data_IF_924779719536
#
_entry.id   IF_924779719536
#
_cell.length_a   1.000
_cell.length_b   1.000
_cell.length_c   1.000
_cell.angle_alpha   90.00
_cell.angle_beta   90.00
_cell.angle_gamma   90.00
#
_symmetry.space_group_name_H-M   'P 1'
#
loop_
_entity.id
_entity.type
_entity.pdbx_description
1 polymer ?
#
# COMPACT_ATOMS: atom_id res chain seq x y z
N UNK A 1 22.67 31.03 -16.17
CA UNK A 1 21.63 30.24 -16.80
C UNK A 1 20.85 29.57 -15.66
N UNK A 2 19.10 29.64 -15.95
CA UNK A 2 18.91 29.05 -15.44
C UNK A 2 18.70 27.64 -14.84
N UNK A 3 18.90 26.49 -13.66
CA UNK A 3 19.04 25.76 -13.44
C UNK A 3 18.42 24.63 -14.24
N UNK A 4 18.52 23.59 -15.25
CA UNK A 4 17.38 22.87 -15.56
C UNK A 4 16.63 21.80 -14.36
N UNK A 5 15.84 21.65 -14.50
CA UNK A 5 15.05 20.72 -13.53
C UNK A 5 14.55 19.14 -14.53
N UNK A 6 15.03 18.04 -13.74
CA UNK A 6 15.13 17.12 -14.15
C UNK A 6 13.13 17.07 -14.42
N UNK A 7 12.89 16.25 -15.26
CA UNK A 7 11.48 15.89 -15.68
C UNK A 7 10.57 15.14 -14.40
N UNK A 8 11.28 14.39 -13.97
CA UNK A 8 10.11 13.59 -12.94
C UNK A 8 10.23 14.29 -12.06
N UNK A 9 11.06 15.32 -11.38
CA UNK A 9 11.02 15.94 -9.99
C UNK A 9 10.29 17.21 -10.66
N UNK A 10 9.78 17.84 -11.73
CA UNK A 10 8.88 18.63 -12.16
C UNK A 10 7.70 17.70 -12.55
N UNK A 11 7.33 16.44 -12.58
CA UNK A 11 6.30 15.88 -12.75
C UNK A 11 5.60 16.09 -11.51
N UNK A 12 6.57 15.24 -9.81
CA UNK A 12 6.41 15.22 -8.23
C UNK A 12 5.51 16.73 -8.07
N UNK A 13 6.23 17.77 -8.58
CA UNK A 13 5.73 18.74 -8.24
C UNK A 13 4.48 19.42 -8.89
N UNK A 14 4.06 18.74 -9.89
CA UNK A 14 3.03 19.19 -10.70
C UNK A 14 1.72 18.34 -10.30
N UNK A 15 2.06 16.97 -9.60
CA UNK A 15 1.68 15.60 -8.75
C UNK A 15 1.04 16.76 -7.09
N UNK A 16 2.13 17.60 -6.96
CA UNK A 16 1.86 18.22 -5.29
C UNK A 16 0.85 18.99 -5.73
N UNK A 17 0.35 19.79 -6.73
CA UNK A 17 -0.47 20.70 -6.77
C UNK A 17 -1.88 19.78 -6.77
N UNK A 18 -2.04 18.61 -7.11
CA UNK A 18 -3.07 18.18 -6.79
C UNK A 18 -3.49 17.87 -5.87
N UNK A 19 -2.77 17.69 -4.72
CA UNK A 19 -2.78 17.06 -2.94
C UNK A 19 -2.72 19.16 -2.66
N UNK A 20 -2.77 19.98 -3.13
CA UNK A 20 -2.92 21.46 -2.93
C UNK A 20 -4.43 21.59 -2.78
N UNK A 21 -5.02 21.12 -3.66
CA UNK A 21 -6.47 21.40 -3.61
C UNK A 21 -7.40 20.56 -2.71
N UNK A 22 -6.90 19.19 -2.17
CA UNK A 22 -7.40 18.92 -1.22
C UNK A 22 -6.99 19.47 -0.15
N UNK A 23 -6.65 20.58 0.46
CA UNK A 23 -6.00 21.07 1.17
C UNK A 23 -6.91 22.43 1.06
N UNK A 24 -7.40 22.84 0.36
CA UNK A 24 -7.64 24.26 0.10
C UNK A 24 -9.14 24.44 0.83
N UNK A 25 -9.53 25.23 1.15
CA UNK A 25 -10.65 25.59 2.30
C UNK A 25 -12.07 25.70 1.43
N UNK A 26 -11.53 26.56 -0.10
CA UNK A 26 -12.67 27.17 -0.82
C UNK A 26 -13.36 25.46 -1.52
N UNK A 27 -12.43 24.33 -1.96
CA UNK A 27 -12.78 23.12 -2.22
C UNK A 27 -13.80 22.31 -1.86
N UNK A 28 -15.21 22.07 -2.28
CA UNK A 28 -15.98 21.21 -1.16
C UNK A 28 -15.63 19.86 -0.56
N UNK A 29 -15.86 19.17 0.23
CA UNK A 29 -15.26 18.28 1.08
C UNK A 29 -15.08 16.74 0.58
N UNK A 30 -16.40 16.37 -0.50
CA UNK A 30 -15.54 14.96 -1.50
C UNK A 30 -14.93 15.71 -2.52
N UNK A 31 -15.30 17.15 -2.88
CA UNK A 31 -13.91 17.07 -3.81
C UNK A 31 -12.24 17.19 -3.43
N UNK A 32 -12.49 17.54 -2.57
CA UNK A 32 -11.23 17.29 -1.41
C UNK A 32 -10.88 15.76 -1.51
N UNK A 33 -11.93 14.86 -0.66
CA UNK A 33 -11.35 13.23 -1.26
C UNK A 33 -11.16 12.99 -2.46
N UNK A 34 -11.58 13.21 -3.62
CA UNK A 34 -11.37 13.10 -4.92
C UNK A 34 -9.90 13.30 -5.28
N UNK A 35 -9.70 14.70 -4.53
CA UNK A 35 -8.15 15.02 -5.39
C UNK A 35 -6.87 14.22 -4.31
N UNK A 36 -7.41 13.52 -3.15
CA UNK A 36 -6.38 12.68 -2.63
C UNK A 36 -6.39 11.17 -3.21
N UNK A 37 -7.45 10.97 -3.97
CA UNK A 37 -7.50 9.74 -4.39
C UNK A 37 -6.69 9.92 -5.58
N UNK A 38 -7.18 11.02 -6.56
CA UNK A 38 -6.15 11.44 -7.81
C UNK A 38 -4.93 11.62 -7.86
N UNK A 39 -4.26 12.33 -6.25
CA UNK A 39 -3.21 12.38 -6.30
C UNK A 39 -2.29 10.94 -5.67
N UNK A 40 -3.02 9.85 -5.13
CA UNK A 40 -2.48 8.83 -5.00
C UNK A 40 -2.75 7.64 -6.20
N UNK A 41 -3.50 7.64 -7.12
CA UNK A 41 -3.33 6.92 -8.26
C UNK A 41 -2.55 7.55 -9.09
N UNK A 42 -2.39 9.18 -9.49
CA UNK A 42 -1.15 9.43 -10.59
C UNK A 42 0.05 9.13 -9.77
N UNK A 43 0.42 9.25 -8.37
CA UNK A 43 1.48 8.51 -7.82
C UNK A 43 1.89 7.03 -7.84
N UNK A 44 0.90 6.38 -8.32
CA UNK A 44 0.75 4.62 -8.52
C UNK A 44 1.33 4.64 -9.65
N UNK A 45 0.41 5.51 -10.85
CA UNK A 45 1.49 5.01 -12.18
C UNK A 45 2.68 5.85 -12.10
N UNK A 46 3.34 6.84 -11.67
CA UNK A 46 4.34 7.26 -11.14
C UNK A 46 5.49 6.37 -11.33
N UNK A 47 5.51 5.61 -9.89
CA UNK A 47 6.11 4.28 -9.51
C UNK A 47 6.27 3.47 -10.61
N UNK A 48 4.82 2.85 -11.14
CA UNK A 48 4.78 1.79 -12.41
C UNK A 48 5.57 2.39 -13.50
N UNK A 49 5.66 3.07 -13.84
CA UNK A 49 6.14 3.58 -15.74
C UNK A 49 7.94 4.40 -15.19
N UNK A 50 7.48 4.97 -14.65
CA UNK A 50 9.05 6.51 -14.06
C UNK A 50 10.33 5.89 -13.48
N UNK A 51 9.60 5.41 -11.87
CA UNK A 51 10.52 5.11 -11.06
C UNK A 51 11.04 3.10 -11.11
N UNK A 52 9.98 2.58 -11.70
CA UNK A 52 10.63 1.25 -12.20
C UNK A 52 11.16 1.32 -13.43
N UNK A 53 11.47 2.12 -14.19
CA UNK A 53 12.34 2.47 -15.07
C UNK A 53 13.79 3.19 -14.74
N UNK A 54 13.46 3.73 -13.80
CA UNK A 54 15.22 4.49 -12.78
C UNK A 54 15.81 3.09 -12.10
N UNK A 55 14.95 2.22 -11.63
CA UNK A 55 15.64 1.32 -10.90
C UNK A 55 16.12 0.30 -11.79
N UNK A 56 15.47 -0.03 -12.84
CA UNK A 56 16.39 -0.78 -13.83
C UNK A 56 17.72 -0.38 -15.04
N UNK A 57 17.56 0.88 -14.98
CA UNK A 57 18.90 1.27 -15.04
C UNK A 57 19.72 1.36 -14.37
N UNK A 58 19.63 1.36 -12.96
CA UNK A 58 20.40 1.50 -11.86
C UNK A 58 20.96 -0.16 -12.02
N UNK A 59 19.88 -0.93 -11.70
CA UNK A 59 20.14 -2.62 -11.89
C UNK A 59 21.16 -3.06 -13.44
N UNK A 60 20.59 -2.47 -14.22
CA UNK A 60 21.82 -2.70 -15.67
C UNK A 60 23.15 -2.47 -15.77
N UNK A 61 23.77 -1.77 -14.28
CA UNK A 61 25.12 -2.03 -13.85
C UNK A 61 25.79 -0.42 -15.16
N UNK A 62 27.13 -0.63 -15.06
CA UNK A 62 27.85 0.87 -15.75
C UNK A 62 27.78 1.04 -16.66
N UNK A 63 27.57 0.02 -17.69
CA UNK A 63 27.59 0.10 -19.10
C UNK A 63 26.29 1.10 -19.65
N UNK A 64 25.02 1.13 -19.33
CA UNK A 64 23.96 1.44 -19.78
C UNK A 64 23.77 3.29 -19.20
N UNK A 65 24.66 3.49 -18.04
CA UNK A 65 24.91 4.66 -17.12
C UNK A 65 25.64 5.69 -18.21
N UNK A 66 26.81 5.09 -18.66
CA UNK A 66 27.84 6.43 -19.40
C UNK A 66 27.14 7.29 -20.34
N UNK A 67 26.14 6.65 -21.05
CA UNK A 67 25.23 7.65 -21.91
C UNK A 67 23.90 8.56 -21.63
N UNK A 68 24.31 8.56 -19.89
CA UNK A 68 22.82 9.57 -19.48
C UNK A 68 24.05 10.54 -18.83
N UNK A 69 23.03 12.10 -19.28
CA UNK A 69 23.79 13.45 -18.62
C UNK A 69 23.11 13.54 -16.85
N UNK A 70 22.60 12.32 -16.37
CA UNK A 70 22.62 12.21 -14.63
C UNK A 70 22.78 11.24 -13.96
N UNK A 71 23.21 11.15 -12.89
CA UNK A 71 23.18 9.92 -12.01
C UNK A 71 21.69 9.05 -11.56
N UNK A 72 21.46 7.96 -11.94
CA UNK A 72 19.80 7.52 -11.70
C UNK A 72 19.94 7.22 -10.35
N UNK A 73 20.69 6.88 -9.38
CA UNK A 73 20.81 6.97 -7.94
C UNK A 73 19.96 8.61 -7.12
N UNK A 74 20.77 9.21 -7.74
CA UNK A 74 20.62 10.45 -7.13
C UNK A 74 18.84 11.17 -7.42
N UNK A 75 18.77 10.72 -8.74
CA UNK A 75 17.04 11.26 -9.10
C UNK A 75 16.55 9.97 -8.17
N UNK A 76 16.44 8.90 -8.09
CA UNK A 76 15.82 8.09 -7.42
C UNK A 76 15.77 8.11 -5.74
N UNK A 77 17.04 9.04 -5.35
CA UNK A 77 16.78 9.21 -3.81
C UNK A 77 16.20 10.55 -3.42
N UNK A 78 16.24 11.41 -4.72
CA UNK A 78 15.59 12.90 -4.62
C UNK A 78 13.55 12.54 -4.74
N UNK A 79 13.63 11.79 -5.63
CA UNK A 79 12.00 11.40 -5.90
C UNK A 79 11.70 10.38 -4.78
N UNK A 80 12.02 9.50 -3.92
CA UNK A 80 12.02 9.04 -2.51
C UNK A 80 11.61 9.90 -1.66
N UNK A 81 12.78 11.07 -1.47
CA UNK A 81 12.35 12.02 -0.75
C UNK A 81 11.39 12.82 -0.53
N UNK A 82 11.31 13.45 -1.96
CA UNK A 82 9.82 14.24 -1.71
C UNK A 82 8.86 13.31 -2.01
N UNK A 83 8.76 11.95 -2.39
CA UNK A 83 7.46 11.43 -2.40
C UNK A 83 7.18 11.44 -0.33
N UNK A 84 8.07 10.92 -0.30
CA UNK A 84 7.61 10.70 1.46
C UNK A 84 7.72 11.84 2.41
N UNK A 85 7.51 13.10 2.09
CA UNK A 85 7.21 14.19 2.75
C UNK A 85 5.71 14.76 2.34
N UNK A 86 5.46 14.58 1.00
CA UNK A 86 3.86 14.48 0.45
C UNK A 86 3.50 13.69 1.11
N UNK A 87 3.85 12.62 1.06
CA UNK A 87 2.74 11.05 1.69
C UNK A 87 2.71 11.55 3.44
N UNK A 88 3.76 12.04 4.03
CA UNK A 88 3.13 12.53 5.56
C UNK A 88 1.83 13.68 5.39
N UNK A 89 2.27 14.36 4.31
CA UNK A 89 1.33 15.81 3.90
C UNK A 89 0.12 15.06 4.03
N UNK A 90 -0.16 14.16 2.92
CA UNK A 90 -1.29 13.35 2.54
C UNK A 90 -1.75 12.97 3.61
N UNK A 91 -1.51 12.04 4.47
CA UNK A 91 -1.59 11.59 5.53
C UNK A 91 -2.39 12.80 7.20
N UNK A 92 -1.50 13.66 7.45
CA UNK A 92 -2.11 14.70 7.95
C UNK A 92 -3.27 15.39 7.27
N UNK A 93 -3.42 15.52 6.21
CA UNK A 93 -5.15 16.48 5.47
C UNK A 93 -5.70 14.97 5.53
N UNK A 94 -5.80 14.03 5.46
CA UNK A 94 -7.02 13.03 5.49
C UNK A 94 -6.98 13.01 7.12
N UNK A 95 -6.05 12.65 7.83
CA UNK A 95 -6.66 12.71 9.65
C UNK A 95 -7.21 13.75 10.07
N UNK A 96 -6.31 14.71 9.76
CA UNK A 96 -6.55 16.01 10.41
C UNK A 96 -7.85 16.92 10.19
N UNK A 97 -7.95 16.98 8.82
CA UNK A 97 -8.91 17.40 8.07
C UNK A 97 -9.90 16.88 7.60
N UNK A 98 -9.67 16.01 6.76
CA UNK A 98 -11.22 15.39 6.25
C UNK A 98 -11.54 14.26 6.95
N UNK A 99 -11.09 13.43 7.97
CA UNK A 99 -11.74 12.52 8.92
C UNK A 99 -12.40 13.68 10.29
N UNK A 100 -11.63 15.23 10.25
CA UNK A 100 -12.34 15.75 11.39
C UNK A 100 -13.53 16.56 10.21
N UNK A 101 -13.49 17.04 9.32
CA UNK A 101 -14.85 17.88 8.61
C UNK A 101 -16.12 17.23 8.16
N UNK A 102 -15.67 15.54 8.07
CA UNK A 102 -16.80 14.58 8.22
C UNK A 102 -17.25 13.98 9.39
N UNK A 103 -16.74 14.10 10.15
CA UNK A 103 -17.15 13.95 11.56
C UNK A 103 -18.00 15.03 12.38
N UNK A 104 -17.87 16.30 11.70
CA UNK A 104 -18.83 17.51 11.58
C UNK A 104 -19.81 17.32 11.29
N UNK A 105 -19.82 16.39 10.13
CA UNK A 105 -21.07 16.33 9.41
C UNK A 105 -21.95 14.82 9.25
N UNK A 106 -21.73 14.54 10.33
CA UNK A 106 -22.03 13.26 11.59
C UNK A 106 -21.46 12.20 10.30
N UNK A 107 -20.89 11.90 9.87
CA UNK A 107 -20.16 10.74 9.55
C UNK A 107 -18.84 10.42 9.76
N UNK A 108 -18.51 9.15 10.35
CA UNK A 108 -17.54 8.96 10.99
C UNK A 108 -17.00 8.08 10.85
N UNK A 109 -15.60 7.97 10.28
CA UNK A 109 -14.89 6.71 10.05
C UNK A 109 -14.29 6.21 11.40
N UNK A 110 -14.83 5.45 11.80
CA UNK A 110 -14.43 4.41 13.19
C UNK A 110 -13.28 3.84 13.21
N UNK A 111 -12.50 3.38 14.19
CA UNK A 111 -11.47 2.29 14.34
C UNK A 111 -11.86 1.72 14.85
N UNK A 112 -11.28 -0.14 14.96
CA UNK A 112 -11.65 -1.13 15.60
C UNK A 112 -11.97 -0.80 17.23
N UNK A 113 -10.77 -0.01 17.57
CA UNK A 113 -10.65 -0.27 19.05
C UNK A 113 -12.06 1.29 19.81
N UNK A 114 -13.01 1.92 18.60
CA UNK A 114 -14.11 2.69 19.00
C UNK A 114 -15.07 2.20 18.89
N UNK A 115 -15.52 1.33 18.70
CA UNK A 115 -16.67 0.67 18.23
C UNK A 115 -17.67 0.08 19.66
N UNK A 116 -18.96 0.81 19.71
CA UNK A 116 -20.14 0.05 20.16
C UNK A 116 -20.49 -1.62 19.83
N UNK A 117 -20.97 -2.54 21.36
CA UNK A 117 -20.91 -3.96 21.08
C UNK A 117 -21.88 -4.00 19.88
N UNK A 118 -22.39 -3.32 19.32
CA UNK A 118 -23.78 -4.01 18.53
C UNK A 118 -22.72 -4.03 17.19
N UNK A 119 -21.73 -2.84 16.99
CA UNK A 119 -21.21 -2.83 15.71
C UNK A 119 -19.75 -3.57 15.68
N UNK A 120 -19.58 -3.89 17.41
CA UNK A 120 -18.68 -5.15 17.20
C UNK A 120 -19.45 -6.70 16.67
N UNK A 121 -20.30 -6.82 17.31
CA UNK A 121 -20.82 -8.03 16.57
C UNK A 121 -21.64 -8.03 15.17
N UNK A 122 -22.09 -6.83 14.76
CA UNK A 122 -22.05 -6.75 13.59
C UNK A 122 -20.47 -7.14 12.46
N UNK A 123 -19.72 -6.80 12.81
CA UNK A 123 -18.11 -6.77 12.15
C UNK A 123 -17.53 -8.15 11.95
N UNK A 124 -17.86 -8.99 13.39
CA UNK A 124 -17.44 -10.42 13.65
C UNK A 124 -18.75 -11.22 12.70
N UNK A 125 -19.89 -11.14 12.97
CA UNK A 125 -20.60 -11.57 11.61
C UNK A 125 -20.54 -11.18 10.16
N UNK A 126 -20.21 -10.06 9.83
CA UNK A 126 -19.75 -9.66 9.14
C UNK A 126 -18.44 -10.58 8.17
N UNK A 127 -17.48 -10.39 9.27
CA UNK A 127 -16.08 -11.32 9.46
C UNK A 127 -16.67 -12.98 8.46
N UNK A 128 -17.39 -13.45 9.65
CA UNK A 128 -17.62 -14.43 9.14
C UNK A 128 -17.86 -15.33 8.47
N UNK A 129 -19.02 -14.12 7.57
CA UNK A 129 -20.19 -14.45 6.54
C UNK A 129 -19.78 -14.26 5.70
N UNK A 130 -18.95 -13.16 5.34
CA UNK A 130 -18.53 -12.68 4.05
C UNK A 130 -17.00 -12.47 3.52
N UNK A 131 -16.59 -12.26 4.48
CA UNK A 131 -15.30 -11.99 4.63
C UNK A 131 -13.79 -13.54 4.41
N UNK A 132 -14.50 -14.23 5.66
CA UNK A 132 -13.90 -15.62 5.49
C UNK A 132 -13.43 -16.24 4.35
N UNK A 133 -13.73 -16.59 3.40
CA UNK A 133 -13.32 -17.33 2.49
C UNK A 133 -12.42 -16.28 1.68
N UNK A 134 -12.54 -15.49 1.98
CA UNK A 134 -11.84 -14.57 1.14
C UNK A 134 -10.28 -14.05 1.82
N UNK A 135 -10.23 -14.44 3.00
CA UNK A 135 -9.01 -14.14 3.93
C UNK A 135 -7.93 -15.35 4.18
N UNK A 136 -6.99 -15.08 3.47
CA UNK A 136 -5.90 -16.15 3.54
C UNK A 136 -4.68 -15.37 4.28
N UNK A 137 -4.73 -16.61 5.43
CA UNK A 137 -3.80 -15.95 6.46
C UNK A 137 -2.23 -17.14 5.83
N UNK A 138 -0.87 -16.69 6.21
CA UNK A 138 0.23 -16.95 5.68
C UNK A 138 1.03 -16.93 6.88
N UNK A 139 1.88 -17.78 7.09
CA UNK A 139 2.55 -17.71 7.98
C UNK A 139 4.19 -17.75 7.32
N UNK A 140 5.14 -16.37 7.65
CA UNK A 140 5.99 -16.17 6.89
C UNK A 140 7.08 -17.33 7.42
N UNK A 141 8.03 -17.95 6.86
CA UNK A 141 9.39 -19.04 6.86
C UNK A 141 10.34 -18.43 6.68
N UNK A 142 11.46 -17.99 7.04
CA UNK A 142 12.61 -17.96 6.57
C UNK A 142 13.38 -18.95 5.74
N UNK A 143 13.67 -18.58 3.93
CA UNK A 143 13.99 -19.20 3.57
C UNK A 143 13.29 -20.49 2.81
N UNK A 144 12.04 -21.12 3.37
CA UNK A 144 11.42 -21.80 3.07
C UNK A 144 10.71 -21.61 2.20
N UNK A 145 10.06 -20.94 1.94
CA UNK A 145 8.68 -20.64 1.03
C UNK A 145 8.38 -18.95 0.77
N UNK A 146 8.50 -18.38 -0.51
CA UNK A 146 7.90 -17.08 -0.83
C UNK A 146 7.04 -17.10 -1.04
N UNK A 147 5.60 -16.67 -0.17
CA UNK A 147 4.16 -16.74 -0.41
C UNK A 147 4.03 -15.22 -2.08
N UNK A 148 3.43 -16.00 -2.73
CA UNK A 148 3.16 -15.00 -3.83
C UNK A 148 1.78 -14.25 -3.28
N UNK A 149 2.15 -13.25 -3.42
CA UNK A 149 1.34 -11.69 -3.02
C UNK A 149 0.67 -11.61 -4.32
N UNK A 150 -0.56 -11.39 -3.86
CA UNK A 150 -1.51 -10.70 -5.65
C UNK A 150 -0.68 -9.39 -5.66
N UNK A 151 -0.63 -8.61 -6.83
CA UNK A 151 -0.08 -7.69 -7.37
C UNK A 151 -1.08 -6.38 -6.82
N UNK A 152 -0.67 -5.54 -6.26
CA UNK A 152 -1.03 -4.73 -5.81
C UNK A 152 -2.33 -4.66 -4.82
N UNK A 153 -2.32 -5.86 -4.39
CA UNK A 153 -3.59 -5.79 -3.02
C UNK A 153 -3.02 -6.04 -1.51
N UNK A 154 -3.91 -5.46 -0.58
CA UNK A 154 -3.53 -4.73 0.01
C UNK A 154 -3.53 -6.25 1.20
N UNK A 155 -2.26 -6.17 2.46
CA UNK A 155 -1.73 -7.33 3.09
C UNK A 155 -1.86 -6.67 5.06
N UNK A 156 -2.49 -7.23 5.67
CA UNK A 156 -1.38 -7.12 6.57
C UNK A 156 -0.60 -8.30 7.31
N UNK A 157 0.73 -7.52 7.36
CA UNK A 157 1.93 -7.90 8.05
C UNK A 157 2.02 -8.13 9.61
N UNK A 158 1.69 -9.64 10.07
CA UNK A 158 1.52 -9.11 11.88
C UNK A 158 3.30 -9.46 12.59
N UNK A 159 2.76 -9.37 13.58
CA UNK A 159 4.35 -9.98 14.66
C UNK A 159 3.59 -10.45 15.48
N UNK A 160 3.96 -11.93 15.89
CA UNK A 160 3.52 -12.47 16.58
C UNK A 160 4.75 -13.31 17.47
N UNK A 161 4.19 -13.92 18.91
CA UNK A 161 5.03 -15.18 19.70
C UNK A 161 4.23 -16.14 19.75
N UNK A 162 4.89 -17.59 19.71
CA UNK A 162 3.97 -19.23 19.77
C UNK A 162 3.86 -18.77 21.13
N UNK A 163 2.22 -19.76 21.53
CA UNK A 163 1.90 -19.86 22.76
C UNK A 163 2.63 -21.14 23.25
N UNK A 164 2.96 -22.02 22.35
CA UNK A 164 3.37 -23.08 22.22
C UNK A 164 5.24 -23.32 23.25
N UNK A 165 5.04 -23.60 24.02
CA UNK A 165 6.55 -23.29 25.15
C UNK A 165 7.81 -24.70 24.15
N UNK A 166 6.91 -25.58 23.46
CA UNK A 166 8.53 -26.41 22.52
C UNK A 166 8.36 -25.39 21.70
N UNK A 167 7.61 -24.67 21.29
CA UNK A 167 8.45 -23.74 19.80
C UNK A 167 9.94 -22.85 20.39
N UNK A 168 11.04 -22.45 19.81
CA UNK A 168 11.83 -21.52 20.00
C UNK A 168 11.01 -20.04 20.20
N UNK A 169 11.65 -19.16 21.14
CA UNK A 169 11.35 -18.16 21.62
C UNK A 169 11.48 -16.94 20.54
N UNK A 170 11.09 -16.17 20.20
CA UNK A 170 11.02 -15.33 19.22
C UNK A 170 10.22 -14.48 18.44
N UNK A 171 10.17 -14.20 17.53
CA UNK A 171 8.92 -13.35 16.81
C UNK A 171 8.69 -14.21 15.86
N UNK A 172 7.33 -14.25 15.19
CA UNK A 172 6.91 -15.17 14.05
C UNK A 172 6.32 -14.11 13.18
N UNK A 173 6.24 -14.30 11.64
CA UNK A 173 6.01 -13.68 11.39
C UNK A 173 4.34 -14.47 10.50
N UNK A 174 3.11 -13.30 9.91
CA UNK A 174 2.53 -14.03 8.97
C UNK A 174 2.23 -12.67 8.15
N UNK A 175 1.45 -13.21 7.41
CA UNK A 175 0.81 -12.14 6.48
C UNK A 175 -1.09 -13.04 6.43
N UNK A 176 -1.81 -11.76 5.81
CA UNK A 176 -3.07 -11.76 6.12
C UNK A 176 -3.80 -10.82 4.98
N UNK A 177 -4.56 -10.99 3.78
CA UNK A 177 -5.03 -10.60 2.59
C UNK A 177 -5.83 -10.28 2.75
N UNK A 178 -6.25 -8.80 2.77
CA UNK A 178 -7.66 -7.53 2.94
C UNK A 178 -8.51 -7.72 1.52
N UNK A 179 -9.43 -8.32 1.26
CA UNK A 179 -9.97 -8.44 0.63
C UNK A 179 -10.99 -7.67 -0.42
N UNK A 180 -10.14 -6.26 -0.13
CA UNK A 180 -10.81 -5.39 -1.20
C UNK A 180 -11.20 -5.16 -2.70
N UNK A 181 -10.72 -6.42 -3.29
CA UNK A 181 -11.23 -6.86 -4.49
C UNK A 181 -12.28 -7.38 -4.63
N UNK A 182 -12.89 -7.62 -3.90
CA UNK A 182 -14.43 -8.50 -3.76
C UNK A 182 -15.39 -7.81 -3.15
N UNK A 183 -14.36 -6.75 -1.74
CA UNK A 183 -15.80 -6.19 -0.87
C UNK A 183 -15.59 -4.71 -0.88
N UNK A 184 -16.37 -4.18 -0.75
CA UNK A 184 -16.34 -2.63 -0.74
C UNK A 184 -15.35 -2.26 0.44
N UNK A 185 -14.52 -1.01 0.30
CA UNK A 185 -13.43 -0.71 0.73
C UNK A 185 -14.05 -0.31 2.36
N UNK A 186 -14.90 0.53 2.74
CA UNK A 186 -16.25 1.17 3.39
C UNK A 186 -16.82 0.33 4.03
N UNK A 187 -17.45 -0.22 5.21
CA UNK A 187 -18.64 -0.46 5.04
C UNK A 187 -19.36 0.53 6.30
N UNK A 188 -20.68 0.64 6.26
CA UNK A 188 -21.36 1.31 7.06
C UNK A 188 -21.42 0.44 8.25
N UNK A 189 -21.92 0.61 9.30
CA UNK A 189 -21.88 0.86 10.51
C UNK A 189 -23.11 0.49 11.27
N UNK A 190 -23.69 -0.12 11.72
CA UNK A 190 -25.42 0.18 12.48
C UNK A 190 -25.63 1.55 13.60
N UNK A 191 -26.47 2.10 13.55
CA UNK A 191 -25.98 3.10 14.39
C UNK A 191 -27.75 3.45 14.94
N UNK A 192 -27.38 3.57 16.45
CA UNK A 192 -29.28 3.79 17.08
C UNK A 192 -29.51 5.49 16.32
N UNK A 193 -28.63 6.21 15.98
CA UNK A 193 -28.96 7.40 15.50
C UNK A 193 -29.09 7.84 14.64
N UNK A 194 -30.51 7.72 13.58
CA UNK A 194 -30.76 7.47 12.02
C UNK A 194 -29.48 8.72 10.86
N UNK A 195 -29.23 9.95 11.93
CA UNK A 195 -28.45 11.11 11.70
C UNK A 195 -27.28 10.54 11.70
N UNK A 196 -27.00 9.74 11.96
CA UNK A 196 -25.52 9.71 12.00
C UNK A 196 -24.94 8.31 10.55
N UNK A 197 -23.98 8.66 10.28
CA UNK A 197 -23.39 7.32 9.19
C UNK A 197 -21.71 7.26 10.13
N UNK A 198 -21.78 6.14 10.57
CA UNK A 198 -20.66 5.32 11.03
C UNK A 198 -20.14 4.53 9.95
N UNK A 199 -19.01 4.65 9.18
CA UNK A 199 -18.31 3.63 8.56
C UNK A 199 -16.92 2.70 8.92
N UNK A 200 -16.52 2.01 8.56
CA UNK A 200 -14.99 1.22 8.95
C UNK A 200 -14.81 0.95 7.82
N UNK A 201 -13.22 0.81 7.93
CA UNK A 201 -12.61 0.59 6.70
C UNK A 201 -12.09 -1.09 7.02
N UNK A 202 -12.10 -1.66 5.79
CA UNK A 202 -12.05 -3.13 5.36
C UNK A 202 -11.00 -3.89 6.40
N UNK A 203 -9.40 -3.84 6.45
CA UNK A 203 -8.67 -3.19 6.90
C UNK A 203 -8.39 -3.35 8.66
N UNK A 204 -9.40 -2.71 9.09
CA UNK A 204 -9.38 -2.60 10.38
C UNK A 204 -10.93 -3.40 10.97
N UNK A 205 -11.61 -4.24 10.05
CA UNK A 205 -12.54 -5.80 10.33
C UNK A 205 -11.38 -6.85 10.69
N UNK A 206 -10.26 -7.04 9.29
CA UNK A 206 -9.32 -7.76 9.15
C UNK A 206 -8.48 -7.65 10.71
N UNK A 207 -8.08 -6.57 10.98
CA UNK A 207 -7.50 -6.12 12.24
C UNK A 207 -8.24 -6.61 13.49
N UNK A 208 -9.43 -6.27 13.86
CA UNK A 208 -10.37 -7.07 15.12
C UNK A 208 -10.29 -8.74 14.75
N UNK A 209 -10.79 -9.24 13.73
CA UNK A 209 -10.62 -10.82 13.78
C UNK A 209 -9.65 -11.53 13.70
N UNK A 210 -8.33 -10.74 13.60
CA UNK A 210 -6.96 -11.52 13.22
C UNK A 210 -6.39 -12.31 14.18
N UNK A 211 -6.89 -12.52 15.58
CA UNK A 211 -6.65 -13.16 16.78
C UNK A 211 -6.94 -14.87 16.36
N UNK A 212 -8.61 -14.81 15.73
CA UNK A 212 -8.94 -15.70 15.62
C UNK A 212 -8.70 -17.13 14.08
N UNK A 213 -7.99 -16.47 13.05
CA UNK A 213 -7.26 -16.41 12.07
C UNK A 213 -5.63 -17.47 12.87
N UNK A 214 -5.45 -17.19 14.02
CA UNK A 214 -4.33 -17.75 14.42
C UNK A 214 -3.80 -18.18 16.19
N UNK A 215 -5.28 -18.88 16.12
CA UNK A 215 -4.79 -19.40 17.70
C UNK A 215 -3.78 -20.14 18.54
N UNK A 216 -3.02 -20.44 17.62
CA UNK A 216 -1.12 -20.53 17.92
C UNK A 216 -0.59 -19.81 18.24
N UNK A 217 -1.01 -18.55 18.32
CA UNK A 217 0.37 -17.35 18.45
C UNK A 217 -0.86 -15.83 19.07
N UNK A 218 -0.20 -15.46 19.75
CA UNK A 218 -0.07 -14.41 20.59
C UNK A 218 0.61 -13.04 19.57
N UNK A 219 -0.99 -12.37 18.98
CA UNK A 219 -0.61 -11.34 18.19
C UNK A 219 -0.43 -9.94 18.50
N UNK A 220 1.40 -9.67 18.64
CA UNK A 220 1.73 -8.34 18.91
C UNK A 220 1.06 -7.34 18.13
N UNK A 221 1.50 -7.02 17.24
CA UNK A 221 1.11 -5.86 16.19
C UNK A 221 0.52 -6.43 14.97
N UNK A 222 0.19 -5.91 13.89
CA UNK A 222 -0.16 -5.27 12.48
C UNK A 222 -0.09 -4.28 12.08
N UNK A 223 0.70 -4.76 10.66
CA UNK A 223 1.42 -3.20 9.75
C UNK A 223 0.43 -3.79 8.50
N UNK A 224 0.71 -2.47 7.75
CA UNK A 224 -0.10 -2.54 6.36
C UNK A 224 0.87 -2.87 5.66
N UNK A 225 0.81 -3.74 4.20
CA UNK A 225 1.49 -3.70 3.32
C UNK A 225 0.83 -3.63 2.20
N UNK A 226 1.73 -3.38 1.06
CA UNK A 226 1.18 -3.62 -0.38
C UNK A 226 1.86 -3.70 -1.32
N UNK A 227 2.37 -4.76 -1.66
CA UNK A 227 3.35 -5.35 -2.84
C UNK A 227 3.21 -4.66 -4.69
N UNK A 228 3.62 -3.99 -4.72
CA UNK A 228 3.53 -3.90 -6.72
C UNK A 228 4.73 -4.77 -6.88
N UNK A 229 4.29 -5.22 -8.64
CA UNK A 229 5.44 -6.01 -8.98
C UNK A 229 5.21 -5.01 -10.68
N UNK A 230 6.08 -4.77 -11.29
CA UNK A 230 6.76 -4.56 -12.26
C UNK A 230 6.60 -5.63 -13.74
N UNK A 231 5.50 -4.68 -14.17
CA UNK A 231 5.90 -5.66 -15.40
C UNK A 231 6.25 -5.38 -16.72
N UNK A 232 7.61 -6.22 -16.83
CA UNK A 232 8.39 -5.65 -18.06
C UNK A 232 7.68 -5.56 -19.10
N UNK A 233 7.11 -4.09 -19.95
CA UNK A 233 6.78 -4.32 -21.15
C UNK A 233 8.55 -3.64 -21.87
N UNK A 234 9.24 -5.01 -22.05
CA UNK A 234 10.00 -4.98 -23.48
C UNK A 234 9.30 -4.88 -24.96
N UNK A 235 8.46 -3.81 -24.88
CA UNK A 235 8.46 -3.52 -26.17
C UNK A 235 9.94 -2.79 -26.91
N UNK A 236 10.94 -4.05 -27.10
CA UNK A 236 11.87 -3.65 -27.68
C UNK A 236 11.28 -2.74 -29.36
N UNK A 237 12.44 -1.82 -29.54
CA UNK A 237 12.01 -1.31 -30.62
C UNK A 237 12.01 -1.86 -32.03
N UNK A 238 11.12 -3.02 -32.16
CA UNK A 238 10.98 -3.39 -33.12
C UNK A 238 9.54 -3.68 -33.71
N UNK A 239 9.57 -2.36 -34.61
CA UNK A 239 8.36 -2.46 -35.65
C UNK A 239 7.86 -3.75 -36.42
N UNK A 240 7.76 -5.07 -35.66
CA UNK A 240 7.45 -6.23 -36.48
C UNK A 240 6.93 -7.10 -35.64
N UNK A 241 6.01 -7.09 -36.10
CA UNK A 241 4.49 -8.03 -35.44
C UNK A 241 3.43 -7.29 -35.00
N UNK A 242 2.17 -8.20 -34.80
CA UNK A 242 1.06 -7.94 -33.72
C UNK A 242 0.87 -7.22 -32.83
N UNK A 243 0.75 -6.29 -32.47
CA UNK A 243 0.60 -5.41 -31.28
C UNK A 243 -0.36 -5.43 -30.55
N UNK A 244 -1.16 -6.14 -31.14
CA UNK A 244 -2.64 -6.95 -30.11
C UNK A 244 -2.19 -7.82 -29.64
N UNK A 245 -1.40 -9.07 -29.85
CA UNK A 245 -0.90 -10.36 -29.11
C UNK A 245 0.11 -10.07 -28.50
N UNK A 246 0.96 -8.75 -28.75
CA UNK A 246 2.18 -8.63 -27.72
C UNK A 246 1.55 -7.93 -26.38
N UNK A 247 0.52 -7.32 -26.55
CA UNK A 247 -0.03 -6.73 -25.74
C UNK A 247 -0.69 -7.39 -25.03
N UNK A 248 -1.77 -8.81 -25.03
CA UNK A 248 -2.51 -9.95 -24.61
C UNK A 248 -1.84 -10.72 -23.77
N UNK A 249 -0.52 -11.26 -24.87
CA UNK A 249 0.78 -11.95 -23.86
C UNK A 249 1.52 -11.14 -22.59
N UNK A 250 1.65 -9.68 -22.81
CA UNK A 250 1.90 -8.93 -21.57
C UNK A 250 1.27 -8.94 -20.36
N UNK A 251 0.30 -8.53 -20.85
CA UNK A 251 -0.78 -8.52 -19.99
C UNK A 251 -1.04 -10.07 -18.73
N UNK A 252 -0.70 -10.95 -19.43
CA UNK A 252 -0.58 -12.02 -18.40
C UNK A 252 0.71 -12.12 -17.61
N UNK A 253 1.63 -11.93 -18.01
CA UNK A 253 2.49 -11.40 -17.58
C UNK A 253 2.69 -10.23 -16.29
N UNK A 254 1.81 -9.61 -16.19
CA UNK A 254 1.80 -8.46 -15.01
C UNK A 254 1.53 -8.87 -13.88
N UNK A 255 1.20 -10.00 -13.77
CA UNK A 255 0.74 -10.51 -12.54
C UNK A 255 2.52 -11.57 -11.84
N UNK A 256 3.15 -12.13 -12.87
CA UNK A 256 4.23 -12.84 -12.50
C UNK A 256 5.09 -12.44 -12.37
N UNK A 257 5.83 -11.01 -12.58
CA UNK A 257 6.82 -9.88 -12.43
C UNK A 257 7.37 -10.32 -11.45
N UNK A 258 8.75 -9.51 -11.25
CA UNK A 258 9.52 -9.19 -10.12
C UNK A 258 9.39 -8.29 -9.08
N UNK A 259 9.40 -8.78 -8.21
CA UNK A 259 8.77 -7.56 -7.05
C UNK A 259 9.23 -6.13 -7.42
N UNK A 260 8.87 -5.09 -7.39
CA UNK A 260 9.99 -3.85 -7.66
C UNK A 260 9.48 -2.95 -6.56
N UNK A 261 8.24 -2.93 -5.58
CA UNK A 261 7.68 -1.95 -4.53
C UNK A 261 6.86 -2.46 -3.48
N UNK A 262 7.48 -2.37 -2.01
CA UNK A 262 6.82 -2.37 -1.30
C UNK A 262 6.53 -1.43 -0.49
N UNK A 263 5.35 -1.14 -0.42
CA UNK A 263 4.37 0.07 0.13
C UNK A 263 3.72 -0.27 1.72
N UNK A 264 4.40 0.19 2.53
CA UNK A 264 4.45 -0.08 4.13
C UNK A 264 3.87 0.99 5.24
N UNK A 265 3.41 0.39 6.48
CA UNK A 265 2.76 1.46 7.54
C UNK A 265 4.38 1.92 7.87
N UNK A 266 4.40 3.36 8.05
CA UNK A 266 5.66 4.15 8.78
C UNK A 266 5.75 3.57 10.21
N UNK A 267 4.72 2.86 10.53
CA UNK A 267 5.01 2.63 12.36
C UNK A 267 5.40 1.23 12.18
N UNK A 268 6.15 0.47 10.92
CA UNK A 268 6.39 -0.48 11.12
C UNK A 268 8.27 -0.85 11.23
N UNK A 269 8.00 -1.45 12.59
CA UNK A 269 9.27 -1.58 13.38
C UNK A 269 10.14 -2.78 12.34
N UNK A 270 11.63 -2.23 12.25
CA UNK A 270 12.71 -2.30 11.85
C UNK A 270 13.18 -3.77 11.63
N UNK A 271 12.65 -4.79 12.53
CA UNK A 271 13.19 -5.84 12.20
C UNK A 271 12.06 -6.88 11.79
N UNK A 272 10.69 -6.78 11.38
CA UNK A 272 9.83 -6.61 10.59
C UNK A 272 10.01 -6.50 9.13
N UNK A 273 10.64 -5.20 8.79
CA UNK A 273 10.50 -4.31 7.44
C UNK A 273 11.77 -5.43 6.66
N UNK A 274 12.81 -5.42 7.75
CA UNK A 274 14.35 -6.17 7.44
C UNK A 274 13.54 -7.09 6.96
N UNK A 275 13.18 -8.43 7.76
CA UNK A 275 12.14 -9.54 7.29
C UNK A 275 11.56 -9.36 6.43
N UNK A 276 10.67 -9.09 5.80
CA UNK A 276 9.89 -8.33 4.38
C UNK A 276 11.20 -8.19 3.28
N UNK A 277 11.99 -7.40 3.27
CA UNK A 277 12.97 -6.97 2.50
C UNK A 277 13.56 -8.82 1.93
N UNK A 278 14.14 -9.26 2.89
CA UNK A 278 14.67 -10.72 2.98
C UNK A 278 13.89 -11.82 2.33
N UNK A 279 12.41 -11.80 2.90
CA UNK A 279 11.75 -12.72 2.36
C UNK A 279 11.27 -12.54 0.67
N UNK A 280 11.02 -10.92 0.19
CA UNK A 280 10.49 -10.57 -1.02
C UNK A 280 11.67 -10.13 -1.54
N UNK A 281 12.92 -9.96 -1.94
CA UNK A 281 14.20 -9.18 -2.27
C UNK A 281 14.09 -8.36 -2.83
N UNK A 282 14.12 -7.27 -1.66
CA UNK A 282 13.34 -6.16 -1.76
C UNK A 282 14.79 -5.35 -1.86
N UNK A 283 15.39 -4.57 -2.41
CA UNK A 283 16.45 -3.01 -2.33
C UNK A 283 15.63 -2.04 -2.00
N UNK A 284 16.68 -1.17 -1.01
CA UNK A 284 16.22 -0.19 -0.22
C UNK A 284 15.27 0.89 -1.22
N UNK A 285 15.94 0.47 -2.37
CA UNK A 285 14.53 1.61 -3.46
C UNK A 285 13.88 1.08 -3.94
N UNK A 286 13.14 0.01 -3.20
CA UNK A 286 11.91 -0.57 -3.31
C UNK A 286 10.95 -0.28 -2.29
N UNK A 287 11.44 0.40 -1.08
CA UNK A 287 10.63 0.69 0.18
C UNK A 287 9.98 2.00 -0.38
N UNK A 288 8.86 1.90 -0.13
CA UNK A 288 7.88 3.09 0.26
C UNK A 288 7.01 3.29 1.26
N UNK A 289 7.75 4.40 2.86
CA UNK A 289 6.82 4.38 3.68
C UNK A 289 5.58 5.10 3.63
N UNK A 290 4.80 4.99 4.08
CA UNK A 290 2.74 5.70 3.60
C UNK A 290 2.76 5.74 5.38
N UNK A 291 0.94 6.48 5.29
CA UNK A 291 0.21 5.86 6.75
C UNK A 291 -0.37 4.32 6.72
N UNK A 292 -1.49 4.87 8.08
CA UNK A 292 -1.83 2.84 8.20
C UNK A 292 -2.44 2.70 7.00
N UNK A 293 -3.04 2.84 6.31
CA UNK A 293 -3.80 2.57 4.63
C UNK A 293 -3.12 2.70 3.84
N UNK A 294 -3.15 2.11 2.92
CA UNK A 294 -2.66 1.95 1.27
C UNK A 294 -4.18 1.67 0.60
#
# INVERSE_FOLDING_TARGET
MTPYIHRDISWLAFNYRVLQEAKDNSVPLYEKIKFLAIYSSNLDEFFRVRVANHRNIVRAGKKTRKNLDFEPENILTEILKIVNEQQEEFSQIFEQKIVTELAKNDMNIKRRRKLSNIQIQFIEEYFNEYMLPFVQPVLLVDKKIRPFLNNASLFLALIMTSTDKAKKDGFYYAIVKVPSDHLPRYLELPTTNESKKDFIILDDIVRHNIRNLFPGYNIQNSHSIKLTRDAELYIDDEYSGDLIEKIKKSLNKRSIGTTSRLVYDRNMPDHLLSFLKNVFELDDFDLLPEGRYH
#
